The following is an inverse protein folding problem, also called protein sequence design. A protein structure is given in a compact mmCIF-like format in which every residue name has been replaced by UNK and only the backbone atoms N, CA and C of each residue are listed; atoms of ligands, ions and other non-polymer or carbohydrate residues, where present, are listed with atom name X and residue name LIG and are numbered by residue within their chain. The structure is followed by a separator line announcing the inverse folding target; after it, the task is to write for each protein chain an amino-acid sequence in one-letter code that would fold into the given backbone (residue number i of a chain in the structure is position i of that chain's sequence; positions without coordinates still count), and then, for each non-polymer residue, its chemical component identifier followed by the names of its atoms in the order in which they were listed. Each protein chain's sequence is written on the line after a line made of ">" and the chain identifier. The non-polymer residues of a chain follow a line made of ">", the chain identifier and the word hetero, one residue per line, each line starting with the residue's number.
data_IF_842580950780
#
_entry.id   IF_842580950780
#
_cell.length_a   1.000
_cell.length_b   1.000
_cell.length_c   1.000
_cell.angle_alpha   90.00
_cell.angle_beta   90.00
_cell.angle_gamma   90.00
#
_symmetry.space_group_name_H-M   'P 1'
#
loop_
_entity.id
_entity.type
_entity.pdbx_description
1 polymer ?
#
# COMPACT_ATOMS: atom_id res chain seq x y z
N UNK A 1 -5.11 10.72 5.37
CA UNK A 1 -5.72 10.32 4.39
C UNK A 1 -5.21 9.98 2.83
N UNK A 2 -5.75 8.69 2.49
CA UNK A 2 -5.60 8.72 0.86
C UNK A 2 -6.74 8.80 -0.05
N UNK A 3 -6.90 8.93 -1.01
CA UNK A 3 -8.08 8.61 -2.08
C UNK A 3 -7.66 7.91 -2.89
N UNK A 4 -8.92 7.11 -3.07
CA UNK A 4 -8.43 5.55 -3.51
C UNK A 4 -9.94 4.86 -4.73
N UNK A 5 -9.35 4.56 -5.57
CA UNK A 5 -10.31 4.46 -6.70
C UNK A 5 -10.94 3.23 -6.73
N UNK A 6 -9.93 1.97 -5.91
CA UNK A 6 -11.37 0.85 -6.06
C UNK A 6 -10.42 0.17 -4.58
N UNK A 7 -11.54 0.73 -3.35
CA UNK A 7 -10.86 0.70 -1.56
C UNK A 7 -11.47 -0.97 -1.89
N UNK A 8 -11.50 -1.79 -2.59
CA UNK A 8 -11.58 -3.25 -2.08
C UNK A 8 -9.90 -3.73 -2.07
N UNK A 9 -9.67 -3.13 -3.44
CA UNK A 9 -8.31 -3.49 -3.92
C UNK A 9 -6.90 -2.65 -3.12
N UNK A 10 -7.94 -1.78 -2.54
CA UNK A 10 -6.24 -1.48 -1.54
C UNK A 10 -6.95 -1.77 -0.21
N UNK A 11 -7.69 -1.98 0.11
CA UNK A 11 -7.56 -3.03 1.38
C UNK A 11 -7.09 -4.04 1.40
N UNK A 12 -7.35 -4.95 0.29
CA UNK A 12 -6.46 -6.42 0.11
C UNK A 12 -4.77 -5.94 0.05
N UNK A 13 -4.60 -5.00 -0.57
CA UNK A 13 -2.92 -4.66 -0.80
C UNK A 13 -2.64 -4.41 1.33
N UNK A 14 -3.63 -3.38 1.39
CA UNK A 14 -3.00 -2.62 2.73
C UNK A 14 -3.01 -4.46 3.95
N UNK A 15 -4.21 -5.21 3.80
CA UNK A 15 -4.20 -6.67 4.57
C UNK A 15 -2.51 -7.24 3.94
N UNK A 16 -1.92 -7.46 3.27
CA UNK A 16 -1.24 -8.28 2.75
C UNK A 16 -0.08 -7.44 3.49
N UNK A 17 0.41 -6.69 3.80
CA UNK A 17 1.17 -5.55 4.44
C UNK A 17 1.06 -5.97 6.17
N UNK A 18 -0.18 -6.37 6.54
CA UNK A 18 -0.16 -6.65 7.75
C UNK A 18 -1.23 -5.80 8.59
N UNK A 19 -1.80 -4.88 7.61
CA UNK A 19 -2.88 -3.83 8.25
C UNK A 19 -4.47 -4.72 8.09
N UNK A 20 -5.10 -4.06 9.28
CA UNK A 20 -6.34 -4.53 9.39
C UNK A 20 -7.35 -3.75 9.01
N UNK A 21 -8.44 -3.66 8.59
CA UNK A 21 -9.80 -2.81 8.88
C UNK A 21 -10.11 -2.51 9.93
N UNK A 22 -9.98 -1.10 10.56
CA UNK A 22 -10.61 -1.00 11.92
C UNK A 22 -11.91 -0.45 11.89
N UNK A 23 -12.65 0.15 10.89
CA UNK A 23 -13.86 0.09 10.57
C UNK A 23 -14.10 1.28 9.32
N UNK A 24 -15.06 0.94 9.11
CA UNK A 24 -15.63 1.29 7.46
C UNK A 24 -17.22 1.98 7.56
N UNK A 25 -17.49 3.48 6.89
CA UNK A 25 -18.54 4.01 7.02
C UNK A 25 -18.50 4.87 5.69
N UNK A 26 -20.47 4.73 5.23
CA UNK A 26 -20.87 5.22 4.27
C UNK A 26 -21.31 6.46 4.33
N UNK A 27 -21.00 7.68 3.40
CA UNK A 27 -21.82 8.71 3.48
C UNK A 27 -22.50 9.12 2.41
N UNK A 28 -24.05 8.15 2.41
CA UNK A 28 -24.56 8.63 1.33
C UNK A 28 -25.24 10.23 0.67
N UNK A 29 -25.13 11.07 1.45
CA UNK A 29 -25.25 12.77 1.28
C UNK A 29 -24.34 13.34 0.92
N UNK A 30 -22.81 12.71 1.35
CA UNK A 30 -21.83 13.18 0.58
C UNK A 30 -21.14 12.02 -0.38
N UNK A 31 -22.11 11.38 -0.96
CA UNK A 31 -21.25 10.37 -2.19
C UNK A 31 -20.03 9.77 -1.38
N UNK A 32 -19.25 9.13 -0.50
CA UNK A 32 -18.30 8.71 -0.45
C UNK A 32 -18.37 7.59 1.23
N UNK A 33 -17.20 6.93 0.64
CA UNK A 33 -17.04 5.46 1.93
C UNK A 33 -15.32 5.83 2.61
N UNK A 34 -15.64 6.17 3.48
CA UNK A 34 -14.29 6.14 4.29
C UNK A 34 -14.12 4.90 5.15
N UNK A 35 -12.50 4.11 4.93
CA UNK A 35 -12.62 2.52 5.83
C UNK A 35 -11.19 3.21 6.31
N UNK A 36 -10.97 2.57 7.78
CA UNK A 36 -9.73 3.11 8.05
C UNK A 36 -8.80 1.99 8.50
N UNK A 37 -7.61 2.11 8.10
CA UNK A 37 -6.53 0.68 7.92
C UNK A 37 -5.35 0.92 8.95
N UNK A 38 -5.14 0.41 10.23
CA UNK A 38 -4.22 0.25 11.14
C UNK A 38 -3.16 -0.81 11.05
N UNK A 39 -2.14 -1.18 11.68
CA UNK A 39 -1.36 -2.26 12.45
C UNK A 39 -2.02 -2.80 13.11
N UNK A 40 -2.22 -4.38 13.84
CA UNK A 40 -2.39 -4.96 14.83
C UNK A 40 -1.45 -4.25 16.15
N UNK A 41 -1.99 -3.59 17.54
CA UNK A 41 -1.53 -3.24 18.24
C UNK A 41 -0.72 -2.07 17.95
N UNK A 42 -1.03 -0.84 17.19
CA UNK A 42 -1.03 0.48 16.55
C UNK A 42 -2.76 1.00 16.18
N UNK A 43 -3.95 0.73 16.50
CA UNK A 43 -4.65 1.12 16.58
C UNK A 43 -5.03 2.84 16.38
N UNK A 44 -4.32 3.45 17.51
CA UNK A 44 -3.76 4.80 17.06
C UNK A 44 -3.91 5.68 15.76
N UNK A 45 -2.43 4.96 15.23
CA UNK A 45 -2.06 5.20 13.76
C UNK A 45 -2.55 4.74 12.85
N UNK A 46 -3.96 5.54 11.92
CA UNK A 46 -4.40 4.85 11.14
C UNK A 46 -4.33 5.68 9.88
N UNK A 47 -4.42 4.44 8.83
CA UNK A 47 -4.62 5.05 7.14
C UNK A 47 -5.98 5.73 6.86
N UNK A 48 -6.25 6.93 6.99
CA UNK A 48 -8.00 6.60 6.14
C UNK A 48 -7.95 6.73 4.57
N UNK A 49 -8.65 6.12 4.32
CA UNK A 49 -9.13 5.36 2.47
C UNK A 49 -10.42 6.62 2.67
N UNK A 50 -10.31 7.51 1.31
CA UNK A 50 -11.39 8.04 0.97
C UNK A 50 -11.41 7.76 -0.29
N UNK A 51 -13.15 7.18 -0.70
CA UNK A 51 -13.48 6.33 -1.97
C UNK A 51 -14.90 7.50 -2.51
N UNK A 52 -14.76 8.21 -2.70
CA UNK A 52 -15.27 9.34 -3.91
C UNK A 52 -16.82 8.54 -4.60
N UNK A 53 -17.62 8.00 -4.25
CA UNK A 53 -19.03 7.01 -5.54
C UNK A 53 -18.51 7.84 -6.63
N UNK A 54 -18.49 7.62 -7.64
CA UNK A 54 -19.11 8.33 -9.30
C UNK A 54 -19.79 9.17 -9.35
N UNK A 55 -19.82 9.99 -9.84
CA UNK A 55 -20.91 10.80 -10.19
C UNK A 55 -22.23 9.61 -11.08
N UNK A 56 -23.56 10.58 -11.05
CA UNK A 56 -24.59 9.86 -11.26
C UNK A 56 -24.41 9.73 -12.98
N UNK A 57 -23.57 10.69 -13.63
CA UNK A 57 -23.23 10.63 -15.08
C UNK A 57 -22.10 10.68 -14.96
N UNK A 58 -20.99 10.04 -15.72
CA UNK A 58 -19.21 10.29 -15.96
C UNK A 58 -19.22 9.43 -15.54
N UNK A 59 -17.17 9.44 -15.48
CA UNK A 59 -16.16 8.34 -15.61
C UNK A 59 -16.23 8.73 -14.14
N UNK A 60 -15.59 7.72 -13.26
CA UNK A 60 -15.25 7.41 -12.19
C UNK A 60 -13.46 8.25 -11.98
N UNK A 61 -13.30 9.18 -10.90
CA UNK A 61 -12.12 9.69 -10.79
C UNK A 61 -10.62 8.68 -11.04
N UNK A 62 -9.74 9.64 -11.87
CA UNK A 62 -8.42 8.25 -11.80
C UNK A 62 -7.44 9.40 -10.77
N UNK A 63 -6.30 8.56 -10.61
CA UNK A 63 -5.70 9.45 -9.78
C UNK A 63 -4.05 8.85 -10.26
N UNK A 64 -3.21 10.24 -10.73
CA UNK A 64 -2.36 10.05 -11.55
C UNK A 64 -1.10 10.21 -9.94
N UNK A 65 0.00 10.44 -10.69
CA UNK A 65 1.66 10.56 -9.95
C UNK A 65 1.34 11.93 -9.68
N UNK A 66 1.13 12.12 -8.19
CA UNK A 66 1.47 13.27 -7.40
C UNK A 66 3.04 13.14 -6.97
N UNK A 67 3.23 14.08 -7.02
CA UNK A 67 5.08 14.31 -6.53
C UNK A 67 4.71 14.72 -5.36
N UNK A 68 3.94 15.36 -4.58
CA UNK A 68 3.83 16.34 -3.39
C UNK A 68 4.15 15.45 -2.17
N UNK A 69 2.97 14.12 -2.20
CA UNK A 69 2.84 13.21 -1.29
C UNK A 69 4.14 12.42 -2.16
N UNK A 70 5.16 11.83 -0.58
CA UNK A 70 6.44 10.84 -0.93
C UNK A 70 5.90 9.55 -0.94
N UNK A 71 6.10 9.39 0.58
CA UNK A 71 5.29 8.09 0.42
C UNK A 71 4.90 7.21 1.88
N UNK A 72 4.14 6.30 2.08
CA UNK A 72 4.04 5.65 3.71
C UNK A 72 5.15 4.82 3.98
N UNK A 73 5.91 4.61 5.26
CA UNK A 73 6.67 3.54 5.35
C UNK A 73 6.11 2.40 6.46
N UNK A 74 6.29 1.48 6.17
CA UNK A 74 5.98 0.10 7.30
C UNK A 74 7.38 -0.41 7.62
N UNK A 75 7.05 -0.98 8.81
CA UNK A 75 8.33 -1.81 9.45
C UNK A 75 7.32 -3.48 9.07
N UNK A 76 8.13 -4.06 8.65
CA UNK A 76 8.11 -5.27 8.43
C UNK A 76 8.72 -6.59 9.02
N UNK A 77 8.21 -7.70 9.93
CA UNK A 77 9.31 -8.61 10.24
C UNK A 77 9.95 -9.16 9.52
N UNK A 78 9.47 -10.06 8.43
CA UNK A 78 10.54 -10.22 7.14
C UNK A 78 10.09 -10.14 5.79
N UNK A 79 10.75 -8.76 5.68
CA UNK A 79 10.96 -7.93 3.83
C UNK A 79 10.71 -8.99 2.63
N UNK A 80 11.17 -10.09 3.00
CA UNK A 80 11.40 -11.17 1.41
C UNK A 80 10.07 -12.02 1.84
N UNK A 81 9.77 -12.12 2.68
CA UNK A 81 8.35 -12.71 3.10
C UNK A 81 6.93 -11.70 2.19
N UNK A 82 7.18 -10.86 2.69
CA UNK A 82 6.37 -9.47 2.96
C UNK A 82 6.29 -9.63 1.09
N UNK A 83 7.63 -9.16 0.29
CA UNK A 83 7.76 -9.07 -1.16
C UNK A 83 6.80 -10.43 -1.74
N UNK A 84 6.99 -11.48 -0.96
CA UNK A 84 6.89 -12.43 -1.99
C UNK A 84 5.10 -12.42 -2.10
N UNK A 85 4.87 -12.33 -0.95
CA UNK A 85 3.47 -12.29 -0.87
C UNK A 85 2.89 -11.09 -1.64
N UNK A 86 3.32 -9.93 -1.73
CA UNK A 86 2.96 -9.43 -3.04
C UNK A 86 2.99 -9.79 -4.18
N UNK A 87 4.10 -10.12 -4.52
CA UNK A 87 4.22 -10.67 -5.63
C UNK A 87 3.68 -11.97 -6.34
N UNK A 88 3.16 -12.62 -5.03
CA UNK A 88 1.92 -13.69 -5.39
C UNK A 88 0.66 -13.28 -5.66
N UNK A 89 0.39 -12.10 -4.85
CA UNK A 89 -0.76 -11.30 -5.36
C UNK A 89 -0.94 -10.68 -6.62
N UNK A 90 -0.07 -10.33 -7.24
CA UNK A 90 0.05 -9.65 -8.45
C UNK A 90 0.84 -8.68 -8.64
N UNK A 91 1.33 -7.80 -7.64
CA UNK A 91 1.65 -6.54 -6.87
C UNK A 91 3.29 -6.47 -7.47
N UNK A 92 3.94 -5.55 -8.52
CA UNK A 92 5.15 -5.26 -8.36
C UNK A 92 5.99 -4.85 -7.41
N UNK A 93 6.80 -5.39 -7.54
CA UNK A 93 8.10 -4.79 -6.07
C UNK A 93 8.81 -3.72 -6.88
N UNK A 94 8.73 -2.82 -7.17
CA UNK A 94 9.37 -1.64 -7.96
C UNK A 94 10.93 -1.63 -7.35
N UNK A 95 11.48 -1.15 -6.09
CA UNK A 95 12.85 -1.22 -5.74
C UNK A 95 12.89 -2.74 -4.39
N UNK A 96 13.10 -3.69 -5.51
CA UNK A 96 13.41 -5.32 -4.37
C UNK A 96 14.67 -5.29 -2.88
N UNK A 97 14.27 -5.58 -2.40
CA UNK A 97 14.76 -5.59 -0.82
C UNK A 97 16.08 -6.46 -1.16
N UNK A 98 17.04 -5.74 -2.15
CA UNK A 98 18.14 -6.51 -2.42
C UNK A 98 19.32 -6.44 -1.14
N UNK A 99 19.49 -5.55 -0.20
CA UNK A 99 20.04 -5.25 0.89
C UNK A 99 19.33 -6.08 2.30
N UNK A 100 18.27 -6.53 2.18
CA UNK A 100 17.93 -7.03 3.47
C UNK A 100 17.42 -5.71 4.44
N UNK A 101 16.99 -4.54 3.93
CA UNK A 101 16.54 -3.45 4.54
C UNK A 101 15.57 -2.83 4.30
N UNK A 102 14.92 -2.38 3.00
CA UNK A 102 14.06 -1.51 2.63
C UNK A 102 13.31 -2.08 0.75
N UNK A 103 12.45 -2.33 0.60
CA UNK A 103 11.71 -2.23 -0.56
C UNK A 103 10.71 -1.18 -0.74
N UNK A 104 10.48 -0.74 -2.05
CA UNK A 104 9.41 -0.11 -2.58
C UNK A 104 8.29 -0.85 -3.32
N UNK A 105 6.98 -0.20 -3.37
CA UNK A 105 6.21 -1.52 -3.93
C UNK A 105 4.72 0.17 -3.87
N UNK A 106 3.76 -0.13 -5.11
CA UNK A 106 2.60 0.81 -4.82
C UNK A 106 1.09 0.26 -4.91
N UNK A 107 0.77 0.78 -4.41
CA UNK A 107 -0.95 0.43 -3.91
C UNK A 107 -1.63 0.28 -5.28
N UNK A 108 -2.45 0.27 -5.80
CA UNK A 108 -3.68 0.44 -6.66
C UNK A 108 -3.75 1.43 -7.37
N UNK A 109 -3.74 2.46 -6.37
CA UNK A 109 -3.49 4.16 -7.01
C UNK A 109 -2.47 4.59 -6.97
N UNK A 110 -1.43 3.92 -6.94
CA UNK A 110 -0.14 4.56 -7.29
C UNK A 110 0.80 5.59 -6.01
N UNK A 111 -0.22 5.03 -4.56
CA UNK A 111 0.58 5.67 -3.79
C UNK A 111 1.90 4.81 -3.08
N UNK A 112 3.35 5.63 -3.26
CA UNK A 112 4.54 4.88 -2.76
C UNK A 112 4.23 4.59 -1.39
N UNK A 113 4.79 2.98 -1.19
CA UNK A 113 5.15 2.20 -0.36
C UNK A 113 6.44 1.64 0.49
N UNK A 114 7.02 2.53 1.15
CA UNK A 114 8.52 1.90 1.55
C UNK A 114 8.31 0.52 2.93
N UNK A 115 8.03 0.00 2.15
CA UNK A 115 9.51 -1.68 3.54
C UNK A 115 10.09 -1.73 4.37
N UNK A 116 10.09 -1.66 5.56
CA UNK A 116 11.01 -1.48 5.78
C UNK A 116 11.69 -2.98 7.09
N UNK A 117 12.72 -3.48 6.96
CA UNK A 117 13.08 -4.69 7.67
C UNK A 117 13.14 -4.43 9.19
N UNK A 118 12.65 -4.52 10.05
CA UNK A 118 12.68 -4.68 11.43
C UNK A 118 13.82 -5.77 11.66
N UNK A 119 14.81 -5.13 12.42
CA UNK A 119 16.52 -5.24 12.41
C UNK A 119 17.07 -5.31 11.34
N UNK A 120 17.92 -6.80 10.90
CA UNK A 120 19.05 -6.83 10.06
C UNK A 120 18.42 -8.18 9.17
N UNK A 121 18.13 -8.79 7.94
CA UNK A 121 18.34 -9.64 7.24
C UNK A 121 19.37 -9.55 6.54
N UNK A 122 20.64 -11.07 6.11
CA UNK A 122 21.55 -10.48 5.13
C UNK A 122 20.79 -10.90 3.74
N UNK A 123 21.30 -9.97 2.81
CA UNK A 123 21.15 -10.13 1.23
C UNK A 123 20.91 -11.63 0.66
N UNK A 124 19.76 -12.03 0.04
CA UNK A 124 19.58 -13.28 -0.34
C UNK A 124 18.57 -13.23 -1.88
N UNK A 125 19.27 -14.11 -2.84
CA UNK A 125 18.47 -14.26 -3.65
C UNK A 125 16.95 -14.82 -3.76
N UNK A 126 16.54 -14.51 -5.18
CA UNK A 126 16.80 -14.02 -5.90
C UNK A 126 16.49 -12.13 -5.70
N UNK A 127 16.57 -11.34 -4.44
CA UNK A 127 16.56 -10.44 -4.06
C UNK A 127 17.33 -9.72 -4.63
N UNK A 128 18.88 -10.30 -4.05
CA UNK A 128 19.79 -9.32 -4.23
C UNK A 128 20.38 -9.18 -6.20
N UNK A 129 20.20 -9.62 -6.84
CA UNK A 129 20.40 -9.50 -8.16
C UNK A 129 19.26 -9.00 -8.54
N UNK A 130 17.96 -8.73 -8.38
CA UNK A 130 16.44 -8.28 -8.94
C UNK A 130 16.68 -6.66 -9.29
N UNK A 131 16.69 -6.43 -10.76
CA UNK A 131 16.46 -5.07 -10.77
C UNK A 131 14.95 -4.31 -10.31
N UNK A 132 15.66 -2.90 -10.28
CA UNK A 132 14.06 -2.35 -10.07
C UNK A 132 13.41 -2.41 -11.44
N UNK A 133 11.66 -1.82 -11.44
CA UNK A 133 10.75 -1.94 -11.84
C UNK A 133 10.51 -0.39 -11.68
N UNK A 134 10.20 -0.01 -12.39
CA UNK A 134 9.31 1.52 -13.02
C UNK A 134 10.29 2.30 -11.67
N UNK A 135 9.16 3.38 -11.21
CA UNK A 135 10.06 4.17 -10.09
C UNK A 135 9.02 4.23 -8.66
N UNK A 136 9.67 4.61 -7.74
CA UNK A 136 8.86 4.59 -6.71
C UNK A 136 8.59 6.10 -5.95
#
# INVERSE_FOLDING_TARGET
>A
MIRVHDPDETVKFLEILGLKEVRRFDNEKGRFTLIFMAAPGDEAAQVELTYNWPPESGEAEVYGEGRNFGHLAYRVENIYETCQRLMDAGYTINRPPRDGHMAFVRTPDNISIELLQDGHLPPQEPWASMPNTGHW
#
